data_IF_723403855612
#
_entry.id   IF_723403855612
#
_cell.length_a   1.000
_cell.length_b   1.000
_cell.length_c   1.000
_cell.angle_alpha   90.00
_cell.angle_beta   90.00
_cell.angle_gamma   90.00
#
_symmetry.space_group_name_H-M   'P 1'
#
loop_
_entity.id
_entity.type
_entity.pdbx_description
1 polymer ?
#
# COMPACT_ATOMS: atom_id res chain seq x y z
N UNK A 1 16.30 -4.90 -0.03
CA UNK A 1 16.10 -5.13 1.49
C UNK A 1 14.73 -5.26 1.43
N UNK A 2 13.87 -6.40 1.77
CA UNK A 2 12.94 -6.81 2.38
C UNK A 2 12.42 -5.86 3.66
N UNK A 3 11.54 -4.98 3.13
CA UNK A 3 10.93 -4.52 4.97
C UNK A 3 10.15 -5.78 5.89
N UNK A 4 11.07 -5.97 7.03
CA UNK A 4 10.62 -7.73 7.84
C UNK A 4 9.20 -7.07 8.19
N UNK A 5 8.97 -6.18 8.36
CA UNK A 5 6.92 -5.71 8.57
C UNK A 5 6.24 -5.88 7.49
N UNK A 6 6.54 -6.23 6.04
CA UNK A 6 6.08 -5.66 5.10
C UNK A 6 5.58 -7.29 4.25
N UNK A 7 4.22 -7.75 4.65
CA UNK A 7 4.18 -8.81 3.56
C UNK A 7 3.39 -8.44 2.12
N UNK A 8 4.48 -9.33 1.78
CA UNK A 8 4.82 -9.18 0.17
C UNK A 8 3.83 -10.51 -0.38
N UNK A 9 2.63 -9.88 -1.33
CA UNK A 9 1.51 -10.59 -1.86
C UNK A 9 1.68 -10.10 -3.09
N UNK A 10 1.54 -11.06 -4.39
CA UNK A 10 0.90 -11.04 -5.87
C UNK A 10 -0.42 -10.76 -5.85
N UNK A 11 -0.37 -8.90 -6.33
CA UNK A 11 -1.63 -8.36 -6.75
C UNK A 11 -1.92 -8.55 -8.23
N UNK A 12 -3.17 -8.80 -8.11
CA UNK A 12 -3.52 -9.09 -9.97
C UNK A 12 -4.40 -7.55 -9.87
N UNK A 13 -4.15 -6.73 -10.95
CA UNK A 13 -4.21 -5.49 -11.00
C UNK A 13 -4.58 -5.42 -12.59
N UNK A 14 -5.75 -4.86 -13.10
CA UNK A 14 -5.95 -4.43 -14.13
C UNK A 14 -4.96 -3.22 -14.58
N UNK A 15 -4.08 -3.40 -15.79
CA UNK A 15 -2.95 -2.81 -16.41
C UNK A 15 -3.29 -1.13 -16.72
N UNK A 16 -4.00 -1.24 -16.81
CA UNK A 16 -4.94 0.76 -17.13
C UNK A 16 -4.98 1.23 -15.45
N UNK A 17 -5.48 0.31 -14.85
CA UNK A 17 -5.34 1.37 -13.34
C UNK A 17 -4.18 1.05 -13.04
N UNK A 18 -2.95 0.22 -13.54
CA UNK A 18 -1.75 -0.03 -12.94
C UNK A 18 -1.19 0.95 -13.20
N UNK A 19 -1.06 1.75 -14.58
CA UNK A 19 -0.71 2.73 -15.18
C UNK A 19 -1.09 4.04 -14.83
N UNK A 20 -2.10 4.32 -14.38
CA UNK A 20 -2.65 5.48 -13.35
C UNK A 20 -1.96 5.68 -12.11
N UNK A 21 -1.82 4.48 -11.35
CA UNK A 21 -0.96 4.50 -10.07
C UNK A 21 0.40 5.04 -10.20
N UNK A 22 0.86 4.62 -11.31
CA UNK A 22 2.33 5.15 -11.88
C UNK A 22 2.06 6.58 -12.06
N UNK A 23 1.38 7.39 -12.28
CA UNK A 23 1.19 8.66 -12.65
C UNK A 23 1.48 9.29 -11.86
N UNK A 24 0.13 8.66 -10.96
CA UNK A 24 0.01 9.26 -9.36
C UNK A 24 0.92 9.50 -8.66
N UNK A 25 1.70 8.10 -8.64
CA UNK A 25 2.79 7.97 -7.72
C UNK A 25 3.84 9.31 -8.03
N UNK A 26 4.51 9.08 -9.30
CA UNK A 26 4.73 10.11 -9.65
C UNK A 26 4.69 11.25 -9.94
N UNK A 27 3.79 11.75 -9.63
CA UNK A 27 3.43 13.62 -9.47
C UNK A 27 3.56 13.61 -7.82
N UNK A 28 3.23 12.41 -6.94
CA UNK A 28 3.54 12.52 -5.76
C UNK A 28 4.93 12.62 -5.18
N UNK A 29 6.04 12.72 -5.59
CA UNK A 29 7.19 12.18 -5.72
C UNK A 29 7.86 10.54 -4.75
N UNK A 30 6.80 9.97 -5.04
CA UNK A 30 6.82 8.60 -4.06
C UNK A 30 6.72 7.59 -4.91
N UNK A 31 7.39 6.32 -3.93
CA UNK A 31 6.87 4.73 -5.07
C UNK A 31 5.62 4.41 -5.08
N UNK A 32 5.81 3.46 -6.00
CA UNK A 32 4.69 2.97 -6.52
C UNK A 32 4.01 2.46 -5.45
N UNK A 33 4.91 1.13 -4.83
CA UNK A 33 4.61 0.79 -3.83
C UNK A 33 3.99 1.05 -2.54
N UNK A 34 4.64 2.77 -2.00
CA UNK A 34 3.95 3.76 -1.09
C UNK A 34 2.90 4.47 -1.36
N UNK A 35 2.67 4.20 -3.11
CA UNK A 35 1.24 5.52 -3.77
C UNK A 35 0.21 4.03 -3.54
N UNK A 36 0.27 2.46 -3.98
CA UNK A 36 -0.83 1.61 -3.12
C UNK A 36 -0.95 1.49 -1.85
N UNK A 37 -0.22 1.48 -1.21
CA UNK A 37 -0.14 1.45 0.49
C UNK A 37 -1.18 2.76 0.84
N UNK A 38 -1.15 3.81 0.38
CA UNK A 38 -1.57 4.93 0.77
C UNK A 38 -3.17 5.22 0.39
N UNK A 39 -3.52 4.63 -0.95
CA UNK A 39 -4.97 4.64 -1.37
C UNK A 39 -5.35 3.24 -1.05
N UNK A 40 -5.01 2.35 -0.57
CA UNK A 40 -5.46 0.83 0.41
C UNK A 40 -5.92 1.58 2.00
N UNK A 41 -4.90 2.21 2.73
CA UNK A 41 -5.38 2.70 3.67
C UNK A 41 -6.81 3.66 3.58
N UNK A 42 -6.40 4.48 2.91
CA UNK A 42 -7.60 5.47 2.94
C UNK A 42 -8.93 4.77 2.12
N UNK A 43 -8.89 3.77 1.37
CA UNK A 43 -10.02 3.19 1.09
C UNK A 43 -10.45 2.49 2.42
N UNK A 44 -9.79 1.61 3.14
CA UNK A 44 -10.20 1.11 4.57
C UNK A 44 -10.47 1.93 5.27
N UNK A 45 -9.95 3.37 5.57
CA UNK A 45 -10.18 4.57 6.04
C UNK A 45 -11.97 4.65 6.07
N UNK A 46 -11.96 5.26 4.78
CA UNK A 46 -13.65 5.49 4.07
C UNK A 46 -14.60 4.73 4.70
N UNK A 47 -14.24 3.38 4.28
CA UNK A 47 -15.00 2.16 4.82
C UNK A 47 -15.31 2.29 6.05
N UNK A 48 -14.68 1.60 6.55
CA UNK A 48 -14.24 0.92 8.14
C UNK A 48 -14.61 2.19 9.13
N UNK A 49 -14.31 3.66 9.01
CA UNK A 49 -14.41 4.78 9.65
C UNK A 49 -12.92 4.61 11.12
N UNK A 50 -12.03 3.18 10.57
CA UNK A 50 -10.90 3.15 11.48
C UNK A 50 -10.05 2.70 10.95
N UNK A 51 -8.33 3.48 11.22
CA UNK A 51 -7.39 3.05 10.98
C UNK A 51 -7.07 1.40 11.90
N UNK A 52 -6.56 0.64 11.14
CA UNK A 52 -6.04 -0.50 12.65
C UNK A 52 -4.55 -0.03 13.23
N UNK A 53 -4.72 0.17 14.40
CA UNK A 53 -3.34 0.25 15.07
C UNK A 53 -3.10 -1.09 14.48
N UNK A 54 -1.62 -1.15 13.78
CA UNK A 54 -0.46 -2.06 13.52
C UNK A 54 -0.24 -2.32 14.72
N UNK A 55 -0.05 -3.01 15.71
CA UNK A 55 0.60 -3.22 16.84
C UNK A 55 1.59 -4.02 15.74
N UNK A 56 3.32 -3.91 15.95
CA UNK A 56 4.43 -4.74 15.54
C UNK A 56 3.90 -6.05 16.34
N UNK A 57 4.01 -6.74 15.22
CA UNK A 57 3.42 -8.37 15.43
C UNK A 57 5.14 -8.56 15.85
N UNK A 58 5.14 -9.35 16.99
CA UNK A 58 7.01 -9.63 17.24
C UNK A 58 7.35 -10.72 16.41
N UNK A 59 7.40 -11.50 15.38
CA UNK A 59 7.89 -11.85 14.17
C UNK A 59 8.54 -11.36 13.35
N UNK A 60 9.90 -10.59 13.30
CA UNK A 60 11.14 -10.74 12.70
C UNK A 60 11.56 -11.57 13.10
N UNK A 61 12.35 -12.72 12.26
CA UNK A 61 13.73 -13.07 12.28
C UNK A 61 14.98 -11.92 12.44
#
# INVERSE_FOLDING_TARGET
>A
MASPDKKSFALRIDPVLWAQIERLAASELRSVNAQVEYLLREAVRARLGKEPKVKPSPDSP
#
